data_IF_209146707849
#
_entry.id   IF_209146707849
#
_cell.length_a   1.000
_cell.length_b   1.000
_cell.length_c   1.000
_cell.angle_alpha   90.00
_cell.angle_beta   90.00
_cell.angle_gamma   90.00
#
_symmetry.space_group_name_H-M   'P 1'
#
loop_
_entity.id
_entity.type
_entity.pdbx_description
1 polymer ?
#
# COMPACT_ATOMS: atom_id res chain seq x y z
N UNK A 1 1.84 -0.20 28.71
CA UNK A 1 0.88 -1.70 28.48
C UNK A 1 0.15 -1.17 27.05
N UNK A 2 0.81 -2.16 25.79
CA UNK A 2 0.13 -1.47 24.94
C UNK A 2 -1.22 -1.89 24.59
N UNK A 3 -2.38 -1.10 23.73
CA UNK A 3 -3.25 -1.63 23.15
C UNK A 3 -3.33 -1.88 22.41
N UNK A 4 -3.99 -3.95 22.58
CA UNK A 4 -4.44 -4.37 20.99
C UNK A 4 -5.22 -3.99 20.55
N UNK A 5 -4.57 -3.49 18.88
CA UNK A 5 -5.48 -2.73 17.88
C UNK A 5 -6.72 -4.41 17.47
N UNK A 6 -8.09 -3.90 18.25
CA UNK A 6 -8.94 -5.27 17.23
C UNK A 6 -8.69 -4.96 16.23
N UNK A 7 -8.76 -6.10 15.03
CA UNK A 7 -8.89 -6.01 13.90
C UNK A 7 -10.02 -6.18 13.93
N UNK A 8 -10.86 -5.56 13.40
CA UNK A 8 -12.61 -5.47 12.84
C UNK A 8 -12.59 -6.47 11.24
N UNK A 9 -13.07 -7.57 11.22
CA UNK A 9 -13.24 -8.22 10.02
C UNK A 9 -14.66 -7.64 9.59
N UNK A 10 -14.46 -7.15 8.32
CA UNK A 10 -16.05 -6.90 7.29
C UNK A 10 -15.99 -8.00 6.84
N UNK A 11 -17.01 -8.54 7.13
CA UNK A 11 -17.84 -9.73 6.05
C UNK A 11 -18.75 -8.86 5.26
N UNK A 12 -18.30 -7.92 4.60
CA UNK A 12 -18.86 -7.71 3.19
C UNK A 12 -18.94 -8.87 1.96
N UNK A 13 -19.82 -9.34 1.85
CA UNK A 13 -19.84 -10.85 1.01
C UNK A 13 -18.57 -10.73 -0.16
N UNK A 14 -18.01 -11.95 0.34
CA UNK A 14 -17.01 -12.16 -1.09
C UNK A 14 -18.47 -12.91 -2.42
N UNK A 15 -19.18 -11.94 -2.85
CA UNK A 15 -19.41 -12.43 -4.13
C UNK A 15 -17.99 -12.24 -5.36
N UNK A 16 -17.14 -12.29 -5.02
CA UNK A 16 -16.01 -12.74 -5.69
C UNK A 16 -15.67 -14.21 -5.43
N UNK A 17 -16.04 -15.23 -6.24
CA UNK A 17 -15.38 -16.38 -6.06
C UNK A 17 -14.41 -16.89 -5.22
N UNK A 18 -13.90 -17.63 -4.74
CA UNK A 18 -12.80 -18.33 -3.95
C UNK A 18 -11.25 -18.51 -4.89
N UNK A 19 -11.64 -18.11 -5.59
CA UNK A 19 -10.48 -18.53 -7.30
C UNK A 19 -10.05 -17.34 -7.65
N UNK A 20 -10.30 -16.16 -7.15
CA UNK A 20 -9.40 -15.16 -8.08
C UNK A 20 -8.02 -15.18 -6.99
N UNK A 21 -6.81 -15.48 -8.30
CA UNK A 21 -5.16 -14.96 -8.21
C UNK A 21 -5.49 -13.81 -6.99
N UNK A 22 -4.32 -13.72 -6.59
CA UNK A 22 -3.52 -12.46 -5.96
C UNK A 22 -2.36 -12.08 -5.90
N UNK A 23 -1.70 -10.89 -6.00
CA UNK A 23 -0.73 -10.50 -5.94
C UNK A 23 -0.75 -9.76 -4.77
N UNK A 24 0.43 -10.08 -3.74
CA UNK A 24 1.04 -9.21 -2.63
C UNK A 24 2.01 -8.20 -3.13
N UNK A 25 2.02 -7.16 -2.56
CA UNK A 25 3.15 -6.37 -3.45
C UNK A 25 3.52 -5.43 -2.13
N UNK A 26 4.41 -5.27 -2.24
CA UNK A 26 5.27 -4.37 -1.20
C UNK A 26 4.97 -2.93 -1.80
N UNK A 27 5.25 -1.74 -0.91
CA UNK A 27 5.21 -0.27 -1.42
C UNK A 27 6.48 0.18 -2.16
N UNK A 28 7.31 -0.06 -1.10
CA UNK A 28 8.59 1.26 -0.54
C UNK A 28 9.45 -0.09 -1.83
N UNK A 29 10.31 1.07 -2.56
CA UNK A 29 11.05 0.87 -3.95
C UNK A 29 10.50 -0.29 -4.53
N UNK A 30 9.10 -0.78 -5.08
CA UNK A 30 8.60 -1.55 -5.48
C UNK A 30 6.90 -0.67 -6.39
N UNK A 31 6.39 -0.06 -5.79
CA UNK A 31 5.85 0.91 -6.13
C UNK A 31 5.89 2.34 -6.44
N UNK A 32 6.45 2.81 -5.37
CA UNK A 32 7.45 4.42 -4.97
C UNK A 32 8.68 4.04 -4.55
N UNK A 33 9.36 5.22 -4.59
CA UNK A 33 10.61 5.33 -4.83
C UNK A 33 10.62 5.31 -3.06
N UNK A 34 11.42 5.02 -2.38
CA UNK A 34 11.88 5.16 -0.68
C UNK A 34 13.08 6.08 -0.28
N UNK A 35 12.97 7.24 -0.60
CA UNK A 35 14.08 7.97 0.70
C UNK A 35 14.13 7.63 1.62
N UNK A 36 13.64 6.58 2.71
CA UNK A 36 14.17 6.06 3.69
C UNK A 36 12.71 6.37 4.78
N UNK A 37 12.33 7.73 4.93
CA UNK A 37 11.29 8.33 5.85
C UNK A 37 10.67 9.02 4.97
N UNK A 38 9.91 8.66 3.90
CA UNK A 38 8.80 9.37 3.07
C UNK A 38 7.46 9.63 3.99
N UNK A 39 7.42 11.30 4.36
CA UNK A 39 6.56 11.27 5.60
C UNK A 39 5.91 12.58 4.61
N UNK A 40 6.21 12.99 3.45
CA UNK A 40 5.74 14.40 2.87
C UNK A 40 5.22 13.43 1.37
N UNK A 41 3.93 14.00 0.91
CA UNK A 41 3.00 13.32 0.17
C UNK A 41 3.60 14.39 -1.58
N UNK A 42 4.76 15.81 -1.55
CA UNK A 42 5.27 16.22 -2.58
C UNK A 42 6.58 15.43 -2.91
N UNK A 43 7.19 14.74 -2.08
CA UNK A 43 8.57 13.91 -2.13
C UNK A 43 8.09 12.38 -3.14
N UNK A 44 6.52 12.01 -3.18
CA UNK A 44 5.96 10.67 -3.73
C UNK A 44 6.79 10.59 -5.36
N UNK A 45 7.24 9.73 -5.34
CA UNK A 45 7.28 9.59 -7.09
C UNK A 45 7.82 8.08 -7.00
N UNK A 46 6.77 7.18 -8.33
CA UNK A 46 6.45 6.39 -8.57
C UNK A 46 7.88 5.58 -9.19
N UNK A 47 8.18 4.29 -9.16
CA UNK A 47 8.90 3.01 -9.40
C UNK A 47 8.68 3.55 -11.15
N UNK A 48 9.78 3.07 -12.13
CA UNK A 48 9.87 3.29 -12.88
C UNK A 48 8.98 2.39 -13.55
N UNK A 49 7.95 1.81 -14.63
CA UNK A 49 7.34 0.61 -14.80
C UNK A 49 6.28 0.35 -14.27
N UNK A 50 6.29 0.64 -12.60
CA UNK A 50 4.90 0.26 -12.01
C UNK A 50 3.49 0.53 -12.28
N UNK A 51 3.47 1.23 -12.46
CA UNK A 51 1.47 1.67 -13.45
C UNK A 51 1.95 0.79 -14.08
N UNK A 52 2.40 0.51 -15.37
CA UNK A 52 2.39 -0.46 -16.29
C UNK A 52 2.17 -2.04 -15.95
N UNK A 53 3.51 -1.98 -15.19
CA UNK A 53 3.01 -3.59 -14.27
C UNK A 53 1.89 -3.68 -13.69
N UNK A 54 1.44 -2.89 -12.58
CA UNK A 54 0.05 -3.20 -11.80
C UNK A 54 -1.39 -3.16 -12.63
N UNK A 55 -1.07 -2.35 -13.99
CA UNK A 55 -2.37 -2.56 -15.05
C UNK A 55 -2.28 -3.75 -15.84
N UNK A 56 -0.81 -4.76 -16.16
CA UNK A 56 -1.08 -5.86 -16.54
C UNK A 56 -1.28 -7.08 -15.56
N UNK A 57 -0.90 -6.62 -14.75
CA UNK A 57 -1.79 -7.93 -13.58
C UNK A 57 -2.77 -7.85 -12.85
N UNK A 58 -3.78 -6.68 -13.15
CA UNK A 58 -5.01 -6.60 -13.27
C UNK A 58 -6.01 -6.86 -14.35
N UNK A 59 -4.92 -6.80 -15.53
CA UNK A 59 -5.92 -7.63 -16.55
C UNK A 59 -5.68 -8.98 -16.97
N UNK A 60 -5.01 -9.70 -16.39
CA UNK A 60 -4.28 -10.62 -16.21
C UNK A 60 -5.50 -11.84 -15.34
N UNK A 61 -6.44 -10.83 -14.39
CA UNK A 61 -7.08 -10.86 -13.82
C UNK A 61 -6.94 -11.24 -12.27
N UNK A 62 -5.95 -10.53 -11.67
CA UNK A 62 -5.38 -10.77 -10.42
C UNK A 62 -6.07 -9.49 -9.37
N UNK A 63 -6.26 -10.02 -8.19
CA UNK A 63 -6.52 -8.69 -7.35
C UNK A 63 -5.20 -8.06 -6.51
N UNK A 64 -5.26 -7.01 -6.48
CA UNK A 64 -3.32 -6.66 -6.30
C UNK A 64 -3.72 -6.41 -4.55
N UNK A 65 -2.68 -6.82 -3.88
CA UNK A 65 -3.29 -6.47 -2.50
C UNK A 65 -1.95 -5.55 -2.09
N UNK A 66 -1.70 -4.46 -1.26
CA UNK A 66 -0.24 -3.67 -1.18
C UNK A 66 -0.42 -4.07 0.63
N UNK A 67 1.20 -4.66 1.05
CA UNK A 67 1.41 -5.23 2.48
C UNK A 67 2.67 -4.44 2.44
N UNK A 68 2.91 -3.24 3.72
CA UNK A 68 3.65 -2.77 3.48
C UNK A 68 4.18 -2.59 4.77
N UNK A 69 5.67 -2.76 5.17
CA UNK A 69 5.77 -2.35 6.80
C UNK A 69 6.26 -1.39 6.97
N UNK A 70 5.66 -0.11 7.61
CA UNK A 70 5.66 0.98 8.23
C UNK A 70 6.47 1.55 9.39
N UNK A 71 7.70 1.09 9.73
CA UNK A 71 8.09 0.93 10.94
C UNK A 71 8.69 2.80 11.29
N UNK A 72 8.72 3.70 10.62
CA UNK A 72 9.03 4.74 10.61
C UNK A 72 7.81 5.44 11.91
N UNK A 73 6.62 4.97 11.74
CA UNK A 73 5.39 5.33 12.56
C UNK A 73 5.87 4.87 14.06
N UNK A 74 6.17 3.59 14.68
CA UNK A 74 6.17 2.70 15.34
C UNK A 74 7.61 3.65 16.02
N UNK A 75 8.42 3.88 15.17
CA UNK A 75 9.74 4.42 15.36
C UNK A 75 9.79 6.28 15.99
N UNK A 76 8.47 6.43 16.24
CA UNK A 76 8.43 8.26 15.91
C UNK A 76 9.00 8.99 14.91
N UNK A 77 9.52 8.55 13.64
CA UNK A 77 10.03 9.40 12.55
C UNK A 77 9.08 9.63 11.29
N UNK A 78 7.77 9.38 11.54
CA UNK A 78 6.52 9.78 10.76
C UNK A 78 5.14 9.79 11.45
N UNK A 79 4.79 10.81 11.04
CA UNK A 79 3.15 10.53 12.27
C UNK A 79 2.10 9.97 11.48
N UNK A 80 1.32 9.45 11.40
CA UNK A 80 0.12 8.48 11.21
C UNK A 80 -0.27 9.47 9.99
N UNK A 81 -0.57 10.55 10.76
CA UNK A 81 -1.41 11.51 9.46
C UNK A 81 -0.89 11.91 8.31
N UNK A 82 0.85 11.78 8.20
CA UNK A 82 2.27 12.02 7.57
C UNK A 82 2.22 10.51 6.25
N UNK A 83 2.03 9.52 7.23
CA UNK A 83 1.78 8.32 6.55
C UNK A 83 0.40 8.11 4.95
N UNK A 84 -0.89 7.96 6.16
CA UNK A 84 -1.86 8.38 5.41
C UNK A 84 -1.66 9.71 4.44
N UNK A 85 -1.14 10.68 4.54
CA UNK A 85 -1.10 11.59 3.27
C UNK A 85 0.07 11.12 2.04
N UNK A 86 0.66 10.30 2.74
CA UNK A 86 1.66 10.02 1.40
C UNK A 86 0.78 8.47 0.79
N UNK A 87 0.05 7.95 1.21
CA UNK A 87 -0.54 6.86 0.92
C UNK A 87 -1.64 7.51 -0.20
N UNK A 88 -2.15 8.47 0.48
CA UNK A 88 -3.73 9.35 -0.70
C UNK A 88 -2.54 9.55 -1.89
N UNK A 89 -1.35 10.14 -1.92
CA UNK A 89 -0.76 10.45 -2.84
C UNK A 89 -0.56 9.83 -3.66
N UNK A 90 0.00 8.42 -3.80
CA UNK A 90 0.62 7.34 -4.49
C UNK A 90 -0.71 6.69 -5.23
N UNK A 91 -1.79 6.60 -4.23
CA UNK A 91 -2.63 5.68 -4.92
C UNK A 91 -3.59 7.23 -5.63
N UNK A 92 -3.28 8.44 -5.44
CA UNK A 92 -3.80 9.49 -6.97
C UNK A 92 -2.71 9.41 -7.83
N UNK A 93 -1.71 8.57 -7.94
CA UNK A 93 -0.56 8.37 -8.97
C UNK A 93 -0.49 7.18 -9.92
N UNK A 94 -1.54 6.07 -9.36
CA UNK A 94 -1.64 4.97 -10.11
C UNK A 94 -3.26 4.94 -10.37
#
# INVERSE_FOLDING_TARGET
MASMATIQWHSGGLAHGLDRKAVLLDRDNTINLDPGYLNNPDDVALMPGAVEGLQRLQEAGFLLLVLSNQSGVGRGKIRPEELLSVNHRIIALL
#
